data_IF_506368224284
#
_entry.id   IF_506368224284
#
_cell.length_a   1.000
_cell.length_b   1.000
_cell.length_c   1.000
_cell.angle_alpha   90.00
_cell.angle_beta   90.00
_cell.angle_gamma   90.00
#
_symmetry.space_group_name_H-M   'P 1'
#
loop_
_entity.id
_entity.type
_entity.pdbx_description
1 polymer ?
#
# COMPACT_ATOMS: atom_id res chain seq x y z
N UNK A 1 20.80 -3.80 4.26
CA UNK A 1 20.90 -3.29 4.43
C UNK A 1 20.84 -3.00 4.98
N UNK A 2 21.23 -3.24 4.57
CA UNK A 2 21.84 -3.20 4.95
C UNK A 2 20.75 -2.52 5.62
N UNK A 3 21.46 -2.47 5.94
CA UNK A 3 21.39 -1.67 6.37
C UNK A 3 20.30 -0.88 6.54
N UNK A 4 20.87 -0.93 6.49
CA UNK A 4 20.38 0.26 6.54
C UNK A 4 19.51 -0.04 5.46
N UNK A 5 17.84 -0.37 5.58
CA UNK A 5 17.02 0.27 4.71
C UNK A 5 16.78 1.41 4.42
N UNK A 6 17.44 2.11 3.08
CA UNK A 6 17.09 2.69 2.98
C UNK A 6 15.70 3.12 1.85
N UNK A 7 14.48 3.65 2.55
CA UNK A 7 13.30 3.80 1.80
C UNK A 7 13.43 5.02 0.84
N UNK A 8 14.04 4.98 -0.26
CA UNK A 8 13.81 6.78 -0.82
C UNK A 8 12.94 6.30 -1.76
N UNK A 9 12.26 5.50 -2.13
CA UNK A 9 11.30 5.50 -3.07
C UNK A 9 9.73 6.41 -2.67
N UNK A 10 8.93 7.62 -2.74
CA UNK A 10 8.03 7.55 -2.23
C UNK A 10 6.76 6.48 -1.76
N UNK A 11 6.86 5.60 -2.96
CA UNK A 11 5.85 4.60 -3.25
C UNK A 11 6.16 3.69 -1.84
N UNK A 12 6.92 3.84 -1.34
CA UNK A 12 6.75 2.86 0.10
C UNK A 12 6.48 3.81 1.41
N UNK A 13 6.18 4.95 1.12
CA UNK A 13 5.74 5.55 1.90
C UNK A 13 4.17 4.87 3.10
N UNK A 14 3.44 4.35 2.36
CA UNK A 14 1.87 4.02 2.65
C UNK A 14 2.68 2.53 3.52
N UNK A 15 3.84 1.62 3.44
CA UNK A 15 3.75 0.31 3.80
C UNK A 15 4.53 0.93 5.51
N UNK A 16 5.21 1.90 5.26
CA UNK A 16 5.87 2.45 6.30
C UNK A 16 4.99 2.84 7.67
N UNK A 17 3.94 3.46 6.67
CA UNK A 17 3.16 4.46 8.14
C UNK A 17 2.45 3.15 8.54
N UNK A 18 1.70 2.25 7.97
CA UNK A 18 1.11 0.76 7.82
C UNK A 18 1.82 0.39 8.99
N UNK A 19 3.14 0.26 8.95
CA UNK A 19 3.81 -1.04 9.95
C UNK A 19 4.19 0.15 11.21
N UNK A 20 4.30 1.38 11.17
CA UNK A 20 4.63 1.94 12.28
C UNK A 20 2.86 2.21 13.26
N UNK A 21 2.10 2.21 12.26
CA UNK A 21 0.64 2.19 13.03
C UNK A 21 0.47 0.67 13.37
N UNK A 22 0.61 -0.28 13.01
CA UNK A 22 0.86 -1.44 13.85
C UNK A 22 1.26 -1.86 14.72
N UNK A 23 2.27 -1.48 14.74
CA UNK A 23 3.44 -1.37 15.86
C UNK A 23 2.77 -0.51 16.91
N UNK A 24 2.09 0.58 17.18
CA UNK A 24 1.98 1.29 17.89
C UNK A 24 0.54 0.93 18.38
N UNK A 25 -0.60 0.79 17.72
CA UNK A 25 -1.97 0.16 17.82
C UNK A 25 -1.62 -1.95 18.38
N UNK A 26 -0.72 -2.12 18.16
CA UNK A 26 -0.66 -3.52 18.25
C UNK A 26 -1.65 -4.11 17.27
N UNK A 27 -1.90 -3.68 16.14
CA UNK A 27 -2.27 -4.62 15.38
C UNK A 27 -1.65 -5.15 14.22
N UNK A 28 -1.96 -6.40 13.56
CA UNK A 28 -1.57 -7.69 12.91
C UNK A 28 -1.68 -6.96 11.40
N UNK A 29 -0.83 -7.03 10.58
CA UNK A 29 -0.81 -6.94 9.08
C UNK A 29 -1.35 -8.10 8.58
N UNK A 30 -2.34 -8.23 7.75
CA UNK A 30 -2.36 -9.67 7.12
C UNK A 30 -0.70 -10.04 6.19
N UNK A 31 -0.05 -10.80 6.14
CA UNK A 31 1.07 -10.99 5.52
C UNK A 31 0.76 -11.22 3.80
N UNK A 32 -0.41 -11.56 3.55
CA UNK A 32 -0.29 -11.31 2.18
C UNK A 32 -0.79 -10.17 1.08
N UNK A 33 -0.94 -8.95 2.05
CA UNK A 33 -1.40 -7.79 1.81
C UNK A 33 -0.11 -6.79 1.53
N UNK A 34 0.40 -5.80 0.50
CA UNK A 34 0.68 -5.13 -0.10
C UNK A 34 0.25 -3.93 -0.27
N UNK A 35 1.43 -2.37 -0.22
CA UNK A 35 0.77 -1.17 -0.42
C UNK A 35 1.67 -0.45 -1.13
N UNK A 36 1.10 0.29 -1.74
CA UNK A 36 1.29 1.51 -2.95
C UNK A 36 1.04 2.63 -2.89
N UNK A 37 1.87 3.46 -2.34
CA UNK A 37 1.05 5.02 -2.59
C UNK A 37 1.58 5.73 -1.77
N UNK A 38 1.87 7.07 -1.65
CA UNK A 38 2.69 8.03 -1.02
C UNK A 38 1.57 8.29 -0.19
N UNK A 39 1.94 9.17 1.17
CA UNK A 39 1.41 9.64 2.11
C UNK A 39 1.90 11.19 2.24
N UNK A 40 0.40 11.90 2.06
CA UNK A 40 0.61 13.28 2.25
C UNK A 40 0.22 13.49 3.73
N UNK A 41 0.94 15.09 4.17
CA UNK A 41 1.27 15.89 5.41
C UNK A 41 -0.89 15.75 6.06
N UNK A 42 -1.16 15.71 5.50
CA UNK A 42 -2.49 15.07 6.10
C UNK A 42 -3.43 13.98 5.96
N UNK A 43 -2.27 13.06 6.15
CA UNK A 43 -2.96 11.78 6.24
C UNK A 43 -3.72 11.43 4.69
N UNK A 44 -3.32 12.28 3.75
CA UNK A 44 -3.98 11.63 2.31
C UNK A 44 -3.20 10.52 1.79
N UNK A 45 -3.19 9.69 0.77
CA UNK A 45 -2.74 8.89 -0.06
C UNK A 45 -2.97 9.25 -0.99
N UNK A 46 -1.60 9.43 -1.57
CA UNK A 46 -1.56 10.00 -2.93
C UNK A 46 -0.58 9.02 -3.88
N UNK A 47 -1.36 8.65 -5.52
CA UNK A 47 -1.04 8.22 -6.18
C UNK A 47 0.36 7.84 -6.49
N UNK A 48 1.26 6.65 -7.08
CA UNK A 48 2.30 6.75 -7.11
C UNK A 48 2.70 6.22 -8.59
N UNK A 49 3.83 6.49 -9.00
CA UNK A 49 4.21 6.06 -10.60
C UNK A 49 4.14 4.70 -10.85
N UNK A 50 3.54 4.35 -12.16
CA UNK A 50 3.63 2.69 -12.53
C UNK A 50 2.94 1.87 -11.40
N UNK A 51 1.74 2.14 -10.56
CA UNK A 51 0.81 1.28 -10.27
C UNK A 51 0.19 0.08 -10.27
N UNK A 52 0.28 0.09 -11.72
CA UNK A 52 0.12 -0.77 -12.31
C UNK A 52 0.87 -1.88 -12.59
N UNK A 53 1.73 -1.77 -12.81
CA UNK A 53 3.22 -2.76 -13.00
C UNK A 53 3.64 -2.87 -11.65
N UNK A 54 3.50 -2.34 -10.67
CA UNK A 54 3.09 -2.42 -8.96
C UNK A 54 2.44 -3.67 -8.67
N UNK A 55 1.10 -3.47 -9.23
CA UNK A 55 0.30 -4.69 -8.94
C UNK A 55 0.22 -5.94 -9.46
N UNK A 56 0.84 -5.95 -10.76
CA UNK A 56 1.44 -6.94 -11.54
C UNK A 56 2.54 -8.05 -10.91
N UNK A 57 3.52 -7.14 -10.44
CA UNK A 57 4.41 -7.84 -9.85
C UNK A 57 3.98 -8.50 -8.40
N UNK A 58 3.01 -7.50 -7.72
CA UNK A 58 3.19 -8.12 -5.95
C UNK A 58 2.21 -9.19 -6.68
N UNK A 59 0.80 -9.11 -7.57
CA UNK A 59 0.58 -10.56 -7.67
C UNK A 59 1.26 -11.59 -7.95
N UNK A 60 2.59 -11.82 -8.92
CA UNK A 60 3.42 -12.57 -9.37
C UNK A 60 4.27 -13.19 -7.98
N UNK A 61 4.44 -12.15 -6.93
CA UNK A 61 4.86 -12.89 -5.54
C UNK A 61 3.60 -13.40 -4.69
N UNK A 62 2.87 -13.09 -4.73
CA UNK A 62 1.74 -14.15 -4.06
C UNK A 62 1.09 -13.51 -3.02
N UNK A 63 0.89 -11.92 -3.69
CA UNK A 63 0.63 -11.25 -3.03
C UNK A 63 -0.88 -11.36 -3.46
N UNK A 64 -2.30 -10.97 -2.52
CA UNK A 64 -3.58 -11.01 -2.76
C UNK A 64 -4.35 -10.10 -2.65
N UNK A 65 -3.63 -8.77 -1.94
CA UNK A 65 -4.63 -7.25 -2.14
C UNK A 65 -3.38 -6.73 -1.69
N UNK A 66 -3.52 -5.15 -3.11
CA UNK A 66 -2.79 -4.17 -2.96
C UNK A 66 -3.45 -2.95 -2.09
N UNK A 67 -3.28 -2.28 -1.68
CA UNK A 67 -3.99 -0.72 -1.52
C UNK A 67 -3.47 0.24 -1.97
N UNK A 68 -3.84 1.08 -2.83
CA UNK A 68 -3.42 2.39 -3.51
C UNK A 68 -4.79 3.18 -3.39
N UNK A 69 -3.64 4.67 -4.07
CA UNK A 69 -4.36 5.83 -4.03
C UNK A 69 -5.84 5.68 -4.39
N UNK A 70 -7.16 5.92 -4.04
CA UNK A 70 -8.34 5.98 -4.37
C UNK A 70 -7.91 7.29 -6.10
N UNK A 71 -7.42 7.82 -6.20
CA UNK A 71 -7.04 8.35 -7.45
C UNK A 71 -5.98 7.70 -8.43
N UNK A 72 -5.41 6.68 -8.23
CA UNK A 72 -4.50 5.41 -9.11
C UNK A 72 -5.61 5.41 -10.17
N UNK A 73 -5.09 5.10 -11.36
CA UNK A 73 -5.87 4.83 -12.71
C UNK A 73 -5.42 3.50 -13.27
N UNK A 74 -5.63 2.65 -13.44
CA UNK A 74 -5.49 1.39 -14.56
C UNK A 74 -6.06 1.57 -15.77
N UNK A 75 -4.83 1.18 -16.39
CA UNK A 75 -5.13 0.95 -18.23
C UNK A 75 -6.04 -0.43 -17.94
N UNK A 76 -5.51 -1.43 -17.28
CA UNK A 76 -5.48 -2.90 -17.37
C UNK A 76 -5.85 -3.54 -15.82
N UNK A 77 -7.31 -3.94 -15.13
CA UNK A 77 -7.29 -4.36 -13.92
C UNK A 77 -5.93 -5.30 -13.89
N UNK A 78 -5.07 -5.65 -12.94
CA UNK A 78 -4.36 -6.43 -13.10
C UNK A 78 -5.17 -8.43 -12.31
N UNK A 79 -4.80 -9.00 -12.49
CA UNK A 79 -5.02 -10.50 -12.66
C UNK A 79 -4.51 -10.91 -11.46
N UNK A 80 -5.56 -11.87 -10.72
CA UNK A 80 -4.65 -12.59 -9.48
C UNK A 80 -4.59 -11.80 -8.10
N UNK A 81 -5.15 -10.52 -8.44
CA UNK A 81 -4.78 -9.66 -6.90
C UNK A 81 -5.87 -8.70 -7.22
N UNK A 82 -6.70 -8.30 -5.91
CA UNK A 82 -7.55 -7.18 -5.43
C UNK A 82 -7.02 -5.90 -4.83
N UNK A 83 -7.37 -4.83 -5.98
CA UNK A 83 -7.00 -3.89 -5.72
C UNK A 83 -8.14 -2.78 -5.10
N UNK A 84 -7.34 -2.49 -3.79
CA UNK A 84 -8.40 -1.79 -3.19
C UNK A 84 -7.44 -0.35 -2.69
N UNK A 85 -8.80 0.77 -3.32
CA UNK A 85 -8.22 2.28 -3.61
C UNK A 85 -8.88 2.83 -1.88
N UNK A 86 -8.10 3.29 -1.69
CA UNK A 86 -8.38 4.47 -0.08
C UNK A 86 -7.60 5.56 -0.56
N UNK A 87 -8.50 6.59 0.09
CA UNK A 87 -8.67 7.71 0.49
C UNK A 87 -7.03 8.49 0.72
N UNK A 88 -7.45 7.95 2.05
CA UNK A 88 -6.73 8.51 3.30
C UNK A 88 -6.27 7.26 4.62
N UNK A 89 -5.37 7.39 5.17
CA UNK A 89 -5.28 6.28 6.40
C UNK A 89 -6.05 6.10 7.36
N UNK A 90 -6.96 6.70 7.89
CA UNK A 90 -7.76 6.32 8.17
C UNK A 90 -9.09 5.33 7.36
N UNK A 91 -9.58 5.24 6.39
CA UNK A 91 -9.96 4.43 5.55
C UNK A 91 -9.24 2.97 5.47
N UNK A 92 -8.09 3.36 5.04
CA UNK A 92 -7.27 2.48 5.09
C UNK A 92 -7.05 1.67 6.03
N UNK A 93 -6.95 2.02 7.25
CA UNK A 93 -7.22 1.15 8.31
C UNK A 93 -8.22 0.23 9.34
N UNK A 94 -9.51 1.34 8.29
CA UNK A 94 -10.46 0.96 8.67
C UNK A 94 -10.65 -0.16 7.90
N UNK A 95 -10.32 -0.20 6.53
CA UNK A 95 -10.24 -1.39 5.84
C UNK A 95 -10.10 -2.61 6.24
N UNK A 96 -8.35 -2.60 7.04
CA UNK A 96 -7.74 -3.76 7.48
C UNK A 96 -8.61 -4.45 8.63
N UNK A 97 -9.21 -3.75 9.15
CA UNK A 97 -9.98 -4.63 10.42
C UNK A 97 -11.08 -4.80 9.80
N UNK A 98 -11.28 -5.58 8.48
CA UNK A 98 -12.52 -5.97 8.30
C UNK A 98 -13.16 -7.45 8.44
#
# INVERSE_FOLDING_TARGET
MAGGLRITDPACDLAVVVAVLSSNFDFAIPNDVCFAGEVGLSGEIRPVSQAERRAVEAARLGFRRIYVSSYTRFDRKPEGIEVVKVADIPALVKSLFR
#
